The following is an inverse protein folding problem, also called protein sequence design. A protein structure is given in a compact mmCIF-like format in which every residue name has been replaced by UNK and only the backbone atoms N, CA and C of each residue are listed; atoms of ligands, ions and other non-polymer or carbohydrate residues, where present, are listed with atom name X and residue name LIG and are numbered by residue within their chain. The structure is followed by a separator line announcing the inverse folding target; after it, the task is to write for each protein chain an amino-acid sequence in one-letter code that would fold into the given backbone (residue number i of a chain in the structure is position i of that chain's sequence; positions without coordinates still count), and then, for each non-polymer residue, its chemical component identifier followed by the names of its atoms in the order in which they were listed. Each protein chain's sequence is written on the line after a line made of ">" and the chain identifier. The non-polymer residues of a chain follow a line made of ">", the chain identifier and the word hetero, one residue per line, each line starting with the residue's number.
data_IF_878053081882
#
_entry.id   IF_878053081882
#
_cell.length_a   1.000
_cell.length_b   1.000
_cell.length_c   1.000
_cell.angle_alpha   90.00
_cell.angle_beta   90.00
_cell.angle_gamma   90.00
#
_symmetry.space_group_name_H-M   'P 1'
#
loop_
_entity.id
_entity.type
_entity.pdbx_description
1 polymer ?
#
# COMPACT_ATOMS: atom_id res chain seq x y z
N UNK A 1 53.41 21.98 34.51
CA UNK A 1 52.28 21.39 34.60
C UNK A 1 50.83 21.91 33.34
N UNK A 2 51.11 21.05 32.36
CA UNK A 2 50.19 21.14 30.85
C UNK A 2 49.66 19.65 30.54
N UNK A 3 48.54 19.13 31.23
CA UNK A 3 47.85 17.94 30.81
C UNK A 3 46.58 17.80 31.68
N UNK A 4 45.81 18.69 31.07
CA UNK A 4 44.34 18.45 31.75
C UNK A 4 43.16 18.95 30.64
N UNK A 5 43.14 19.77 29.56
CA UNK A 5 42.43 20.20 28.37
C UNK A 5 42.37 19.53 27.26
N UNK A 6 42.95 18.62 27.07
CA UNK A 6 42.51 17.48 26.23
C UNK A 6 41.16 16.18 26.21
N UNK A 7 40.93 16.02 27.42
CA UNK A 7 39.65 14.98 27.81
C UNK A 7 38.64 15.65 27.43
N UNK A 8 38.47 16.88 27.75
CA UNK A 8 37.11 17.71 27.48
C UNK A 8 36.19 17.41 26.39
N UNK A 9 36.77 17.60 25.26
CA UNK A 9 36.74 17.29 23.69
C UNK A 9 36.35 15.95 23.25
N UNK A 10 36.95 15.21 23.98
CA UNK A 10 36.70 13.52 23.56
C UNK A 10 34.96 13.29 23.73
N UNK A 11 35.00 13.80 25.20
CA UNK A 11 33.48 13.38 25.75
C UNK A 11 32.57 13.88 24.91
N UNK A 12 32.38 14.98 24.15
CA UNK A 12 31.19 15.68 23.41
C UNK A 12 30.96 15.13 22.35
N UNK A 13 32.27 13.98 21.53
CA UNK A 13 31.95 13.45 20.58
C UNK A 13 31.06 11.73 20.52
N UNK A 14 31.18 11.51 21.62
CA UNK A 14 30.91 10.26 22.07
C UNK A 14 29.10 10.14 22.33
N UNK A 15 28.75 11.38 22.94
CA UNK A 15 27.22 11.29 23.29
C UNK A 15 26.27 11.70 21.58
N UNK A 16 26.90 12.17 20.79
CA UNK A 16 26.14 12.43 19.57
C UNK A 16 26.60 11.07 18.84
N UNK A 17 26.95 10.19 18.88
CA UNK A 17 26.91 8.49 18.37
C UNK A 17 26.19 7.47 18.76
N UNK A 18 25.06 8.16 19.79
CA UNK A 18 24.15 6.65 20.10
C UNK A 18 22.43 8.06 19.56
N UNK A 19 22.30 8.43 18.60
CA UNK A 19 21.34 8.62 17.46
C UNK A 19 21.03 6.88 16.67
N UNK A 20 20.63 6.43 17.84
CA UNK A 20 20.57 4.77 17.28
C UNK A 20 19.54 5.02 16.44
N UNK A 21 19.27 4.49 15.04
CA UNK A 21 18.88 4.51 13.98
C UNK A 21 17.81 3.30 14.76
N UNK A 22 16.58 3.72 15.36
CA UNK A 22 15.20 2.90 15.43
C UNK A 22 14.92 2.69 13.92
N UNK A 23 15.11 1.83 13.34
CA UNK A 23 14.85 0.85 12.57
C UNK A 23 12.93 0.91 12.70
N UNK A 24 12.23 1.32 12.27
CA UNK A 24 10.53 1.24 12.91
C UNK A 24 10.13 -0.69 12.34
N UNK A 25 9.58 -1.07 13.27
CA UNK A 25 9.39 -2.41 12.86
C UNK A 25 8.16 -2.75 11.90
N UNK A 26 8.29 -3.92 11.28
CA UNK A 26 7.52 -3.66 10.35
C UNK A 26 6.36 -3.92 10.06
N UNK A 27 5.74 -4.36 11.80
CA UNK A 27 3.97 -4.11 12.00
C UNK A 27 3.61 -3.10 13.20
N UNK A 28 2.63 -2.33 12.80
CA UNK A 28 1.91 -1.58 13.99
C UNK A 28 0.49 -2.85 14.14
N UNK A 29 1.38 -3.02 15.43
CA UNK A 29 0.10 -3.97 16.52
C UNK A 29 -0.26 -3.57 17.19
N UNK A 30 -2.11 -2.51 16.94
CA UNK A 30 -2.42 -1.93 18.12
C UNK A 30 -3.49 -2.31 18.78
N UNK A 31 -3.59 -2.47 19.81
CA UNK A 31 -4.11 -2.99 21.38
C UNK A 31 -4.90 -1.54 22.00
N UNK A 32 -5.59 -1.52 22.81
CA UNK A 32 -5.71 -1.07 23.70
C UNK A 32 -5.01 -1.02 25.25
N UNK A 33 -4.95 -2.00 25.59
CA UNK A 33 -4.15 -1.96 26.62
C UNK A 33 -2.95 -3.49 26.51
N UNK A 34 -1.90 -3.39 27.48
CA UNK A 34 -0.50 -4.28 26.96
C UNK A 34 -1.49 -6.30 27.70
N UNK A 35 -2.23 -5.80 28.78
CA UNK A 35 -2.70 -7.18 28.83
C UNK A 35 -4.06 -8.10 27.50
N UNK A 36 -4.40 -6.94 26.28
CA UNK A 36 -4.75 -7.52 25.19
C UNK A 36 -3.74 -7.84 24.40
N UNK A 37 -2.57 -7.75 24.25
CA UNK A 37 -1.56 -8.57 23.54
C UNK A 37 -1.90 -10.18 23.87
N UNK A 38 -1.96 -10.39 22.20
CA UNK A 38 -2.58 -12.08 21.86
C UNK A 38 -1.00 -12.55 21.43
N UNK A 39 -0.50 -13.66 22.10
CA UNK A 39 0.82 -14.13 21.78
C UNK A 39 0.92 -14.93 20.38
N UNK A 40 -0.25 -15.38 20.36
CA UNK A 40 -0.56 -16.38 18.64
C UNK A 40 -0.58 -15.43 17.51
N UNK A 41 -1.01 -14.06 17.82
CA UNK A 41 -0.79 -12.69 16.70
C UNK A 41 1.13 -12.98 16.38
N UNK A 42 1.71 -12.51 18.11
CA UNK A 42 2.90 -12.14 17.60
C UNK A 42 3.83 -13.06 17.67
N UNK A 43 3.67 -14.87 17.74
CA UNK A 43 4.32 -15.64 17.50
C UNK A 43 4.09 -15.96 15.99
N UNK A 44 3.12 -15.80 15.31
CA UNK A 44 2.29 -15.69 14.10
C UNK A 44 3.65 -14.87 13.16
N UNK A 45 3.36 -13.74 13.59
CA UNK A 45 4.27 -12.56 12.79
C UNK A 45 6.11 -13.04 13.08
N UNK A 46 6.22 -13.55 14.07
CA UNK A 46 7.52 -13.36 14.22
C UNK A 46 8.06 -15.11 13.59
N UNK A 47 7.10 -15.74 13.32
CA UNK A 47 7.03 -17.03 12.55
C UNK A 47 7.53 -16.98 11.10
N UNK A 48 6.59 -15.50 10.23
CA UNK A 48 7.24 -15.03 9.17
C UNK A 48 8.33 -14.57 9.04
N UNK A 49 9.02 -14.41 9.91
CA UNK A 49 10.41 -13.07 10.22
C UNK A 49 9.93 -11.68 9.96
N UNK A 50 8.55 -10.90 10.70
CA UNK A 50 8.35 -9.54 11.14
C UNK A 50 8.42 -9.35 12.43
N UNK A 51 8.80 -8.34 12.20
CA UNK A 51 8.93 -7.48 13.40
C UNK A 51 7.48 -6.32 14.01
N UNK A 52 7.28 -6.43 15.30
CA UNK A 52 6.06 -5.45 15.60
C UNK A 52 6.35 -4.17 16.32
N UNK A 53 5.73 -3.31 16.53
CA UNK A 53 5.74 -2.91 17.77
C UNK A 53 4.72 -2.33 18.09
N UNK A 54 4.30 -2.58 19.72
CA UNK A 54 2.57 -2.53 20.24
C UNK A 54 2.22 -0.70 19.93
N UNK A 55 0.95 -0.67 19.51
CA UNK A 55 0.62 0.66 19.59
C UNK A 55 -0.42 0.46 20.48
N UNK A 56 -0.67 1.37 21.58
CA UNK A 56 -1.67 1.49 22.59
C UNK A 56 -3.18 2.49 21.89
N UNK A 57 -3.58 2.29 22.02
CA UNK A 57 -5.13 3.28 21.31
C UNK A 57 -4.89 4.47 22.20
N UNK A 58 -4.07 5.24 23.00
CA UNK A 58 -4.46 6.14 23.45
C UNK A 58 -3.00 6.82 22.88
N UNK A 59 -2.40 5.96 21.99
CA UNK A 59 -1.05 6.62 21.52
C UNK A 59 -1.26 6.44 19.87
N UNK A 60 -2.06 5.97 19.09
CA UNK A 60 -2.70 6.31 17.68
C UNK A 60 -2.49 7.61 17.12
N UNK A 61 -3.12 8.54 17.98
CA UNK A 61 -2.80 9.85 17.72
C UNK A 61 -1.43 10.66 17.65
N UNK A 62 -0.65 9.98 17.68
CA UNK A 62 0.64 10.43 17.63
C UNK A 62 2.08 9.24 16.84
N UNK A 63 1.35 8.49 16.12
CA UNK A 63 2.20 7.16 15.57
C UNK A 63 2.19 7.69 14.26
N UNK A 64 3.46 7.86 13.19
CA UNK A 64 3.18 7.68 12.16
C UNK A 64 3.08 6.38 11.40
N UNK A 65 2.23 6.42 10.62
CA UNK A 65 1.49 5.17 10.25
C UNK A 65 2.43 4.52 9.15
N UNK A 66 2.87 6.14 8.38
CA UNK A 66 3.88 5.68 7.05
C UNK A 66 5.01 5.04 7.37
N UNK A 67 5.82 4.58 8.70
CA UNK A 67 6.71 3.84 9.48
C UNK A 67 6.72 2.81 9.01
N UNK A 68 5.63 1.95 9.11
CA UNK A 68 5.48 0.73 9.03
C UNK A 68 4.85 -0.18 7.84
N UNK A 69 4.87 -1.09 7.46
CA UNK A 69 4.41 -1.81 6.40
C UNK A 69 3.11 -2.62 6.40
N UNK A 70 2.34 -2.68 7.49
CA UNK A 70 0.57 -3.33 7.86
C UNK A 70 0.63 -2.54 9.11
N UNK A 71 -0.86 -2.73 9.29
CA UNK A 71 -1.09 -2.73 10.43
C UNK A 71 -1.90 -3.62 10.72
N UNK A 72 -2.17 -4.24 11.78
CA UNK A 72 -2.96 -5.40 12.66
C UNK A 72 -3.30 -4.71 13.44
N UNK A 73 -4.77 -4.94 13.36
CA UNK A 73 -5.78 -4.42 14.67
C UNK A 73 -6.77 -5.37 15.32
N UNK A 74 -6.51 -5.32 16.69
CA UNK A 74 -7.01 -6.78 17.51
C UNK A 74 -8.39 -6.48 17.60
N UNK A 75 -9.76 -7.24 18.33
CA UNK A 75 -10.34 -7.12 18.59
C UNK A 75 -11.16 -6.53 20.04
N UNK A 76 -11.38 -5.12 19.50
CA UNK A 76 -11.21 -4.40 20.48
C UNK A 76 -11.68 -3.15 20.41
N UNK A 77 -12.85 -2.35 21.37
CA UNK A 77 -13.30 -1.16 21.24
C UNK A 77 -12.68 0.05 21.12
N UNK A 78 -11.77 0.74 20.12
CA UNK A 78 -10.87 1.76 19.82
C UNK A 78 -11.75 3.13 20.04
N UNK A 79 -11.48 3.87 20.77
CA UNK A 79 -12.51 5.14 21.06
C UNK A 79 -12.04 6.21 20.28
N UNK A 80 -10.68 6.11 19.49
CA UNK A 80 -10.19 6.75 18.50
C UNK A 80 -9.70 5.81 16.97
N UNK A 81 -10.80 5.34 16.58
CA UNK A 81 -10.81 4.43 15.43
C UNK A 81 -10.84 5.40 14.42
N UNK A 82 -11.12 6.69 14.02
CA UNK A 82 -10.99 7.35 12.94
C UNK A 82 -9.63 7.77 12.84
N UNK A 83 -8.92 7.67 13.89
CA UNK A 83 -7.30 8.39 13.87
C UNK A 83 -6.41 6.68 13.19
N UNK A 84 -7.40 5.85 12.90
CA UNK A 84 -6.74 4.50 12.37
C UNK A 84 -6.92 4.22 11.05
N UNK A 85 -5.41 4.41 10.14
CA UNK A 85 -5.56 4.70 8.67
C UNK A 85 -5.62 2.88 8.03
N UNK A 86 -7.30 2.49 8.64
CA UNK A 86 -7.15 1.08 7.74
C UNK A 86 -7.59 0.75 6.43
N UNK A 87 -7.87 1.81 5.65
CA UNK A 87 -7.67 2.06 4.14
C UNK A 87 -7.12 2.63 3.30
N UNK A 88 -5.68 3.04 4.14
CA UNK A 88 -4.75 3.99 3.54
C UNK A 88 -3.06 3.00 3.67
N UNK A 89 -3.26 2.24 4.81
CA UNK A 89 -1.85 1.22 4.98
C UNK A 89 -2.70 0.08 4.99
N UNK A 90 -2.14 -1.20 4.83
CA UNK A 90 -1.88 -2.52 4.45
C UNK A 90 -2.18 -2.76 5.93
N UNK A 91 -3.45 -3.68 5.91
CA UNK A 91 -4.52 -4.04 7.13
C UNK A 91 -5.30 -5.47 7.55
N UNK A 92 -4.58 -5.75 8.41
CA UNK A 92 -5.20 -7.05 8.84
C UNK A 92 -6.28 -6.70 9.96
N UNK A 93 -7.50 -6.83 9.58
CA UNK A 93 -8.93 -6.27 10.60
C UNK A 93 -9.06 -7.86 10.87
N UNK A 94 -8.96 -7.79 12.56
CA UNK A 94 -9.62 -8.96 13.62
C UNK A 94 -10.74 -7.99 13.83
N UNK A 95 -10.76 -6.75 14.25
CA UNK A 95 -11.76 -6.32 14.77
C UNK A 95 -12.93 -6.47 14.05
N UNK A 96 -14.08 -6.70 15.18
CA UNK A 96 -15.80 -6.81 14.77
C UNK A 96 -16.34 -5.39 14.80
N UNK A 97 -15.73 -4.30 15.16
CA UNK A 97 -16.02 -3.17 15.62
C UNK A 97 -15.46 -2.21 14.60
N UNK A 98 -16.24 -1.14 14.61
CA UNK A 98 -16.03 0.43 13.85
C UNK A 98 -16.44 -0.17 11.89
N UNK A 99 -16.72 -1.44 11.25
CA UNK A 99 -16.71 -1.30 9.96
C UNK A 99 -17.99 -0.93 9.22
N UNK A 100 -18.18 -0.03 10.67
CA UNK A 100 -19.83 0.89 9.19
C UNK A 100 -18.71 1.95 9.13
N UNK A 101 -17.89 2.51 9.94
CA UNK A 101 -17.36 3.58 10.20
C UNK A 101 -15.91 3.78 8.83
N UNK A 102 -15.53 2.51 9.28
CA UNK A 102 -14.00 2.49 8.00
C UNK A 102 -14.62 1.72 6.35
N UNK A 103 -16.35 1.99 6.35
CA UNK A 103 -16.97 1.66 5.18
C UNK A 103 -17.07 0.36 4.40
N UNK A 104 -16.62 -0.76 5.11
CA UNK A 104 -16.23 -2.32 4.87
C UNK A 104 -17.77 -2.71 5.68
N UNK A 105 -18.38 -2.61 5.91
CA UNK A 105 -19.96 -3.32 6.64
C UNK A 105 -21.08 -2.52 7.08
N UNK A 106 -22.20 -2.53 6.72
CA UNK A 106 -23.48 -1.44 7.96
C UNK A 106 -22.83 -2.22 9.27
N UNK A 107 -22.63 -3.62 9.61
CA UNK A 107 -22.64 -4.64 10.55
C UNK A 107 -22.00 -5.67 10.45
N UNK A 108 -21.34 -5.89 11.69
CA UNK A 108 -20.96 -7.09 11.96
C UNK A 108 -21.81 -8.20 12.59
N UNK A 109 -21.98 -9.41 11.85
CA UNK A 109 -22.66 -10.68 12.54
C UNK A 109 -21.63 -11.43 13.49
N UNK A 110 -22.24 -12.54 14.23
CA UNK A 110 -21.43 -13.40 14.98
C UNK A 110 -22.12 -14.59 15.17
N UNK A 111 -21.53 -15.60 14.67
CA UNK A 111 -21.91 -16.88 15.26
C UNK A 111 -20.74 -18.01 16.38
N UNK A 112 -22.12 -18.88 16.49
CA UNK A 112 -20.97 -19.94 17.11
C UNK A 112 -21.85 -21.29 17.15
N UNK A 113 -20.86 -22.41 17.53
CA UNK A 113 -21.53 -23.66 17.25
C UNK A 113 -21.29 -24.82 18.53
N UNK A 114 -22.09 -25.32 18.77
CA UNK A 114 -21.65 -26.50 20.20
C UNK A 114 -21.03 -27.78 19.39
N UNK A 115 -20.03 -27.54 18.01
CA UNK A 115 -19.14 -28.28 17.56
C UNK A 115 -17.85 -27.37 17.25
N UNK A 116 -16.53 -27.79 17.29
CA UNK A 116 -15.66 -27.25 16.28
C UNK A 116 -15.59 -26.70 15.16
N UNK A 117 -15.77 -24.95 15.21
CA UNK A 117 -16.45 -24.01 14.23
C UNK A 117 -15.65 -24.57 12.49
N UNK A 118 -16.30 -24.73 11.57
CA UNK A 118 -15.76 -24.92 10.44
C UNK A 118 -16.33 -23.77 9.55
N UNK A 119 -15.26 -23.58 8.28
CA UNK A 119 -14.89 -22.19 7.51
C UNK A 119 -14.55 -23.34 6.28
N UNK A 120 -15.60 -22.77 4.75
CA UNK A 120 -15.05 -22.82 3.73
C UNK A 120 -14.25 -22.06 2.90
N UNK A 121 -13.41 -22.40 2.50
CA UNK A 121 -12.14 -21.70 1.37
C UNK A 121 -12.55 -21.40 0.34
N UNK A 122 -13.23 -20.10 -0.23
CA UNK A 122 -13.82 -19.91 -1.92
C UNK A 122 -12.66 -19.90 -2.72
N UNK A 123 -12.51 -20.93 -3.99
CA UNK A 123 -11.45 -20.47 -4.96
C UNK A 123 -9.99 -21.07 -4.68
N UNK A 124 -9.13 -21.03 -5.47
CA UNK A 124 -7.66 -20.22 -5.21
C UNK A 124 -7.43 -19.18 -5.11
N UNK A 125 -7.28 -18.63 -3.50
CA UNK A 125 -6.83 -17.26 -3.45
C UNK A 125 -5.76 -17.13 -2.43
N UNK A 126 -4.39 -16.67 -2.86
CA UNK A 126 -3.15 -16.66 -1.83
C UNK A 126 -3.48 -17.06 -0.14
N UNK A 127 -4.54 -16.53 0.74
CA UNK A 127 -4.68 -16.46 1.89
C UNK A 127 -5.21 -17.96 2.65
N UNK A 128 -5.55 -18.70 1.29
CA UNK A 128 -6.14 -19.95 1.45
C UNK A 128 -5.37 -20.81 0.75
N UNK A 129 -4.16 -20.53 0.48
CA UNK A 129 -3.18 -21.41 -0.19
C UNK A 129 -2.34 -22.32 0.64
N UNK A 130 -2.37 -23.68 -0.04
CA UNK A 130 -1.77 -24.96 0.82
C UNK A 130 -2.70 -25.60 2.11
N UNK A 131 -4.05 -25.31 2.21
CA UNK A 131 -5.02 -25.41 2.94
C UNK A 131 -6.15 -26.32 2.04
N UNK A 132 -6.95 -27.36 3.04
CA UNK A 132 -8.03 -27.96 2.29
C UNK A 132 -9.49 -26.74 2.37
N UNK A 133 -10.22 -26.96 1.65
CA UNK A 133 -11.43 -26.37 1.54
C UNK A 133 -12.35 -25.83 2.34
N UNK A 134 -12.10 -27.27 3.39
CA UNK A 134 -12.91 -27.12 4.52
C UNK A 134 -12.29 -27.14 5.95
N UNK A 135 -12.21 -26.21 6.35
CA UNK A 135 -11.04 -25.68 7.72
C UNK A 135 -11.59 -25.56 8.66
N UNK A 136 -11.28 -26.83 9.71
CA UNK A 136 -11.52 -26.73 11.24
C UNK A 136 -10.79 -25.26 11.72
N UNK A 137 -11.51 -24.32 12.04
CA UNK A 137 -10.88 -23.10 12.40
C UNK A 137 -10.26 -22.97 14.24
N UNK A 138 -11.14 -23.72 15.18
CA UNK A 138 -11.07 -24.13 16.58
C UNK A 138 -10.82 -25.33 17.18
N UNK A 139 -10.31 -25.43 18.07
CA UNK A 139 -9.77 -26.12 19.43
C UNK A 139 -10.88 -26.69 20.06
N UNK A 140 -11.71 -25.48 20.21
CA UNK A 140 -13.16 -25.58 21.00
C UNK A 140 -14.70 -25.55 20.26
N UNK A 141 -15.58 -26.32 21.44
CA UNK A 141 -16.67 -25.86 21.02
C UNK A 141 -17.01 -24.28 21.49
N UNK A 142 -18.46 -23.75 20.80
CA UNK A 142 -19.15 -22.96 21.52
C UNK A 142 -17.46 -21.32 21.66
N UNK A 143 -16.43 -21.58 20.43
CA UNK A 143 -16.20 -20.31 20.19
C UNK A 143 -16.43 -19.28 19.48
N UNK A 144 -16.63 -18.04 19.00
CA UNK A 144 -17.82 -16.84 18.29
C UNK A 144 -16.77 -16.73 17.25
N UNK A 145 -17.00 -16.24 16.19
CA UNK A 145 -16.39 -15.86 14.68
C UNK A 145 -17.41 -14.64 14.57
N UNK A 146 -16.68 -13.86 14.12
CA UNK A 146 -17.27 -12.40 13.46
C UNK A 146 -17.93 -13.11 12.01
N UNK A 147 -18.78 -12.55 10.92
CA UNK A 147 -18.94 -12.30 9.92
C UNK A 147 -18.88 -11.11 8.77
N UNK A 148 -19.23 -10.95 7.79
CA UNK A 148 -19.59 -10.10 7.40
C UNK A 148 -20.95 -10.62 6.50
N UNK A 149 -22.03 -10.24 6.88
CA UNK A 149 -23.67 -10.94 6.05
C UNK A 149 -23.43 -10.11 4.89
N UNK A 150 -23.97 -10.43 3.92
CA UNK A 150 -24.08 -10.47 2.28
C UNK A 150 -25.39 -8.93 1.52
N UNK A 151 -26.47 -8.86 3.17
CA UNK A 151 -27.02 -8.34 3.08
C UNK A 151 -26.42 -6.67 3.37
N UNK A 152 -25.11 -6.66 4.53
CA UNK A 152 -24.77 -5.32 4.87
C UNK A 152 -23.83 -5.04 4.12
N UNK A 153 -22.12 -6.01 3.78
CA UNK A 153 -21.41 -5.78 3.05
C UNK A 153 -21.72 -4.52 2.08
N UNK A 154 -19.98 -3.72 1.49
CA UNK A 154 -20.26 -3.00 0.56
C UNK A 154 -19.52 -3.91 -0.59
N UNK A 155 -19.99 -3.55 -2.04
CA UNK A 155 -19.58 -4.00 -2.90
C UNK A 155 -18.36 -3.77 -2.80
N UNK A 156 -17.58 -4.69 -3.58
CA UNK A 156 -16.08 -4.31 -3.86
C UNK A 156 -15.25 -5.48 -2.85
N UNK A 157 -15.79 -5.82 -1.46
CA UNK A 157 -15.59 -7.07 -0.64
C UNK A 157 -15.00 -8.56 -1.73
N UNK A 158 -13.95 -9.15 -1.84
CA UNK A 158 -13.62 -10.21 -2.33
C UNK A 158 -13.90 -11.69 -0.88
N UNK A 159 -14.32 -12.39 -1.35
CA UNK A 159 -15.06 -13.23 -0.06
C UNK A 159 -13.54 -14.23 -0.78
N UNK A 160 -12.88 -14.65 0.27
CA UNK A 160 -11.80 -15.64 0.88
C UNK A 160 -12.49 -16.88 1.48
N UNK A 161 -13.68 -16.49 2.40
CA UNK A 161 -13.87 -17.83 3.11
C UNK A 161 -15.19 -17.42 3.79
N UNK A 162 -16.15 -18.42 3.53
CA UNK A 162 -17.68 -18.17 4.54
C UNK A 162 -17.93 -19.33 5.93
N UNK A 163 -18.68 -19.29 6.45
CA UNK A 163 -18.54 -20.00 8.19
C UNK A 163 -19.51 -21.04 7.21
N UNK A 164 -19.22 -22.32 7.79
CA UNK A 164 -19.80 -23.82 7.66
C UNK A 164 -21.29 -23.93 7.63
N UNK A 165 -21.93 -22.68 8.37
CA UNK A 165 -23.52 -23.05 8.23
C UNK A 165 -24.26 -21.91 7.14
N UNK A 166 -23.52 -20.74 6.78
CA UNK A 166 -23.89 -19.66 6.02
C UNK A 166 -22.44 -19.41 4.85
N UNK A 167 -23.11 -19.96 4.19
CA UNK A 167 -22.33 -19.96 2.99
C UNK A 167 -22.52 -18.28 2.15
N UNK A 168 -23.05 -17.75 2.74
CA UNK A 168 -23.06 -15.97 2.32
C UNK A 168 -22.53 -15.50 2.86
N UNK A 169 -22.33 -15.33 3.85
CA UNK A 169 -21.42 -14.42 5.11
C UNK A 169 -19.35 -14.42 4.40
N UNK A 170 -19.27 -13.64 4.84
CA UNK A 170 -17.75 -13.31 4.36
C UNK A 170 -16.80 -13.85 5.86
N UNK A 171 -16.30 -14.58 6.28
CA UNK A 171 -15.52 -14.71 7.45
C UNK A 171 -13.92 -14.15 7.30
N UNK A 172 -13.69 -13.98 6.20
CA UNK A 172 -12.34 -14.06 5.77
C UNK A 172 -12.73 -13.39 4.40
N UNK A 173 -12.51 -11.96 4.13
CA UNK A 173 -12.77 -11.28 3.38
C UNK A 173 -11.41 -10.14 2.64
N UNK A 174 -11.40 -9.87 1.38
CA UNK A 174 -10.12 -9.03 1.08
C UNK A 174 -10.70 -8.09 0.27
N UNK A 175 -9.89 -6.33 0.25
CA UNK A 175 -9.74 -5.46 -0.49
C UNK A 175 -8.63 -5.70 -1.35
N UNK A 176 -8.44 -5.60 -2.64
CA UNK A 176 -7.16 -5.12 -2.54
C UNK A 176 -7.43 -3.22 -2.98
N UNK A 177 -5.59 -2.58 -3.15
CA UNK A 177 -5.61 -1.64 -3.42
C UNK A 177 -5.85 -0.92 -4.42
N UNK A 178 -6.31 0.34 -4.63
CA UNK A 178 -7.14 1.12 -5.22
C UNK A 178 -8.64 0.53 -6.36
N UNK A 179 -9.31 -0.52 -5.12
CA UNK A 179 -10.80 -0.68 -4.75
C UNK A 179 -11.59 0.14 -4.44
N UNK A 180 -12.40 0.73 -4.84
CA UNK A 180 -13.78 1.33 -4.24
C UNK A 180 -14.99 0.63 -3.65
N UNK A 181 -15.39 0.43 -2.49
CA UNK A 181 -16.36 -0.20 -1.78
C UNK A 181 -17.69 0.88 -1.69
N UNK A 182 -18.39 0.17 -2.28
CA UNK A 182 -19.83 0.82 -2.25
C UNK A 182 -21.01 0.49 -1.55
N UNK A 183 -21.93 1.25 -1.37
CA UNK A 183 -23.12 0.98 -0.47
C UNK A 183 -24.22 1.83 -0.53
N UNK A 184 -25.60 1.44 -1.53
CA UNK A 184 -26.78 2.35 -1.61
C UNK A 184 -26.95 3.23 -0.13
N UNK A 185 -27.10 4.40 -0.63
CA UNK A 185 -27.03 5.48 0.86
C UNK A 185 -26.22 5.45 1.47
N UNK A 186 -24.98 5.52 1.34
CA UNK A 186 -23.45 5.58 1.97
C UNK A 186 -23.00 5.96 0.90
N UNK A 187 -21.58 7.12 1.66
CA UNK A 187 -20.68 7.30 0.35
C UNK A 187 -19.53 6.06 0.39
N UNK A 188 -19.23 6.36 -0.93
CA UNK A 188 -18.10 5.26 -1.15
C UNK A 188 -16.74 5.70 -0.39
N UNK A 189 -15.86 4.48 -0.56
CA UNK A 189 -14.85 4.09 0.47
C UNK A 189 -14.11 3.74 -0.62
N UNK A 190 -12.69 4.82 -0.88
CA UNK A 190 -11.63 4.32 -1.43
C UNK A 190 -10.96 3.26 -0.50
N UNK A 191 -9.73 2.14 -0.85
CA UNK A 191 -9.06 1.41 -0.14
C UNK A 191 -7.88 1.57 -1.52
N UNK A 192 -6.69 2.00 -0.56
CA UNK A 192 -5.74 2.54 -1.20
C UNK A 192 -4.16 1.42 -0.78
N UNK A 193 -5.20 0.35 -0.05
CA UNK A 193 -4.23 -0.34 0.47
C UNK A 193 -4.57 -1.66 0.72
N UNK A 194 -4.11 -2.92 0.35
CA UNK A 194 -4.36 -4.08 0.48
C UNK A 194 -4.53 -4.29 2.18
N UNK A 195 -6.13 -4.67 2.39
CA UNK A 195 -7.06 -4.68 3.73
C UNK A 195 -7.34 -6.03 3.45
N UNK A 196 -7.18 -7.17 4.81
CA UNK A 196 -7.63 -8.02 5.16
C UNK A 196 -8.56 -8.06 5.87
N UNK A 197 -10.59 -8.27 6.11
CA UNK A 197 -10.75 -8.08 7.51
C UNK A 197 -10.78 -10.24 7.52
N UNK A 198 -10.12 -10.22 8.70
CA UNK A 198 -10.09 -11.88 9.72
C UNK A 198 -10.83 -11.78 10.63
N UNK A 199 -11.83 -12.75 10.57
CA UNK A 199 -12.99 -12.91 11.24
C UNK A 199 -13.30 -13.57 12.88
N UNK A 200 -11.89 -14.80 12.48
CA UNK A 200 -11.71 -15.43 13.05
C UNK A 200 -10.66 -15.07 14.77
N UNK A 201 -11.34 -14.31 15.39
CA UNK A 201 -10.32 -13.61 16.37
C UNK A 201 -9.95 -14.19 17.76
N UNK A 202 -11.06 -15.42 18.23
CA UNK A 202 -10.72 -15.87 19.23
C UNK A 202 -9.01 -16.68 18.94
N UNK A 203 -8.28 -15.94 19.31
CA UNK A 203 -6.51 -16.57 18.82
C UNK A 203 -6.37 -17.75 19.71
N UNK A 204 -6.52 -17.45 21.42
CA UNK A 204 -6.33 -18.67 22.12
C UNK A 204 -6.78 -19.63 21.61
N UNK A 205 -8.07 -20.29 20.74
CA UNK A 205 -8.26 -21.89 20.57
C UNK A 205 -7.77 -21.83 19.11
N UNK A 206 -7.48 -21.09 18.23
CA UNK A 206 -7.00 -21.77 16.83
C UNK A 206 -6.14 -23.12 16.62
N UNK A 207 -6.88 -23.56 15.76
CA UNK A 207 -6.04 -24.42 14.96
C UNK A 207 -5.01 -24.28 14.10
N UNK A 208 -3.43 -24.96 13.78
CA UNK A 208 -2.54 -24.85 13.18
C UNK A 208 -3.15 -24.46 11.27
N UNK A 209 -4.10 -24.95 11.43
CA UNK A 209 -4.52 -24.50 9.74
C UNK A 209 -5.18 -22.79 10.02
N UNK A 210 -5.48 -22.43 10.74
CA UNK A 210 -5.93 -20.96 11.31
C UNK A 210 -4.97 -20.38 11.24
N UNK A 211 -4.12 -20.63 12.39
CA UNK A 211 -2.49 -19.90 12.14
C UNK A 211 -1.87 -19.57 11.16
N UNK A 212 -1.88 -20.09 9.91
CA UNK A 212 -1.24 -20.52 8.83
C UNK A 212 -2.44 -19.63 7.90
N UNK A 213 -4.02 -19.27 7.97
CA UNK A 213 -4.59 -18.77 7.06
C UNK A 213 -4.41 -17.06 7.61
N UNK A 214 -3.85 -16.88 9.04
CA UNK A 214 -3.22 -16.04 9.51
C UNK A 214 -1.83 -15.14 9.16
N UNK A 215 -1.12 -16.27 9.43
CA UNK A 215 0.15 -16.05 8.35
C UNK A 215 -0.45 -15.39 6.70
N UNK A 216 -0.84 -16.05 5.83
CA UNK A 216 -1.02 -16.04 4.89
C UNK A 216 -2.36 -14.29 4.52
N UNK A 217 -2.60 -14.34 5.32
CA UNK A 217 -3.44 -13.00 5.24
C UNK A 217 -2.62 -12.30 5.68
N UNK A 218 -1.24 -11.92 6.38
CA UNK A 218 -0.31 -11.36 6.79
C UNK A 218 0.79 -10.46 5.71
N UNK A 219 1.05 -12.45 4.63
CA UNK A 219 1.71 -12.39 3.78
C UNK A 219 1.10 -11.58 2.41
N UNK A 220 -0.43 -11.76 2.12
CA UNK A 220 -1.17 -11.39 1.17
C UNK A 220 -1.34 -9.57 1.71
N UNK A 221 -1.58 -9.17 2.75
CA UNK A 221 -1.41 -7.75 2.95
C UNK A 221 -0.05 -7.13 2.61
N UNK A 222 0.98 -7.66 2.53
CA UNK A 222 2.66 -7.26 2.43
C UNK A 222 2.91 -7.69 0.73
N UNK A 223 1.74 -8.22 -0.03
CA UNK A 223 2.26 -8.33 -1.50
C UNK A 223 2.25 -7.88 -1.99
N UNK A 224 3.33 -7.44 -2.65
CA UNK A 224 3.92 -6.17 -3.96
C UNK A 224 3.11 -6.61 -5.09
N UNK A 225 2.74 -5.33 -5.46
CA UNK A 225 2.38 -5.55 -6.94
C UNK A 225 3.07 -5.39 -8.24
N UNK A 226 3.02 -6.59 -8.87
CA UNK A 226 3.50 -6.61 -10.28
C UNK A 226 2.75 -5.09 -11.21
N UNK A 227 3.95 -4.26 -11.66
CA UNK A 227 3.73 -3.47 -12.71
C UNK A 227 4.59 -3.43 -13.74
N UNK A 228 3.64 -4.20 -14.69
CA UNK A 228 4.32 -4.33 -16.06
C UNK A 228 4.33 -3.24 -17.18
N UNK A 229 5.39 -2.89 -17.22
CA UNK A 229 6.01 -1.51 -18.42
C UNK A 229 6.45 -2.31 -19.66
N UNK A 230 5.53 -1.74 -20.73
CA UNK A 230 6.35 -2.40 -22.24
C UNK A 230 6.99 -0.89 -22.75
N UNK A 231 8.71 -0.96 -22.70
CA UNK A 231 9.07 -0.08 -23.31
C UNK A 231 9.69 -0.23 -24.55
N UNK A 232 10.01 1.43 -25.24
CA UNK A 232 9.81 0.61 -26.98
C UNK A 232 11.72 1.63 -27.05
N UNK A 233 11.62 0.75 -28.45
CA UNK A 233 13.07 1.10 -28.90
C UNK A 233 13.52 2.60 -28.40
N UNK A 234 14.94 3.00 -28.20
CA UNK A 234 15.57 4.33 -27.93
C UNK A 234 14.72 4.75 -26.22
N UNK A 235 15.13 5.97 -26.12
CA UNK A 235 14.12 6.54 -24.65
C UNK A 235 12.78 6.35 -24.43
N UNK A 236 12.42 6.05 -23.50
CA UNK A 236 11.35 6.13 -22.77
C UNK A 236 10.97 7.26 -22.03
N UNK A 237 9.88 7.68 -21.28
CA UNK A 237 9.61 8.92 -20.55
C UNK A 237 8.94 8.18 -19.70
N UNK A 238 9.10 7.26 -18.01
CA UNK A 238 8.43 7.00 -17.64
C UNK A 238 8.17 7.09 -16.20
N UNK A 239 7.12 6.92 -15.49
CA UNK A 239 7.12 7.04 -14.39
C UNK A 239 6.70 5.76 -13.70
N UNK A 240 7.15 5.01 -12.50
CA UNK A 240 7.34 3.85 -11.90
C UNK A 240 6.08 4.15 -10.82
N UNK A 241 4.92 3.91 -11.39
CA UNK A 241 3.91 3.94 -10.18
C UNK A 241 4.38 2.72 -8.86
N UNK A 242 4.80 3.10 -8.02
CA UNK A 242 4.74 2.36 -6.65
C UNK A 242 6.34 1.32 -6.25
N UNK A 243 6.95 1.82 -6.28
CA UNK A 243 8.22 1.09 -5.81
C UNK A 243 9.21 1.27 -4.36
N UNK A 244 9.80 0.41 -3.73
CA UNK A 244 10.23 1.15 -2.94
C UNK A 244 11.34 1.59 -3.67
N UNK A 245 12.38 2.20 -3.08
CA UNK A 245 13.77 2.92 -3.91
C UNK A 245 14.67 1.76 -4.65
N UNK A 246 14.67 1.51 -5.70
CA UNK A 246 15.28 0.65 -6.57
C UNK A 246 15.88 1.13 -6.97
N UNK A 247 17.54 0.21 -7.19
CA UNK A 247 18.93 0.58 -6.97
C UNK A 247 18.84 0.52 -8.91
N UNK A 248 19.42 1.79 -9.10
CA UNK A 248 18.92 2.06 -11.30
C UNK A 248 20.36 0.73 -11.67
N UNK A 249 21.23 0.69 -10.79
CA UNK A 249 22.43 -0.17 -11.80
C UNK A 249 21.53 -1.37 -11.60
N UNK A 250 20.99 -2.27 -10.63
CA UNK A 250 20.35 -3.61 -10.39
C UNK A 250 19.20 -3.55 -11.09
N UNK A 251 18.66 -2.59 -11.83
CA UNK A 251 16.84 -2.85 -12.52
C UNK A 251 17.88 -2.76 -13.75
N UNK A 252 19.15 -2.05 -13.97
CA UNK A 252 19.97 -2.15 -15.65
C UNK A 252 20.05 -3.95 -15.74
N UNK A 253 20.70 -4.43 -14.81
CA UNK A 253 21.52 -5.86 -14.73
C UNK A 253 20.52 -6.64 -15.08
N UNK A 254 19.10 -6.68 -14.66
CA UNK A 254 18.03 -6.92 -13.97
C UNK A 254 17.26 -7.12 -15.95
N UNK A 255 17.52 -6.28 -16.26
CA UNK A 255 16.38 -6.03 -17.44
C UNK A 255 17.25 -6.05 -18.75
N UNK A 256 17.85 -7.39 -19.29
CA UNK A 256 18.61 -6.78 -20.87
C UNK A 256 17.98 -6.56 -21.48
N UNK A 257 18.56 -5.13 -22.36
CA UNK A 257 17.79 -4.43 -23.41
C UNK A 257 17.79 -3.09 -22.74
N UNK A 258 17.72 -2.10 -21.27
CA UNK A 258 17.60 -1.40 -20.91
C UNK A 258 19.45 -1.02 -20.68
N UNK A 259 19.92 -0.16 -21.04
CA UNK A 259 21.18 0.94 -22.00
C UNK A 259 20.99 2.02 -20.34
N UNK A 260 20.38 2.70 -19.96
CA UNK A 260 20.66 3.55 -18.79
C UNK A 260 19.11 4.18 -18.28
N UNK A 261 19.34 4.35 -17.15
CA UNK A 261 18.28 5.13 -16.47
C UNK A 261 18.83 6.82 -15.91
N UNK A 262 17.98 7.50 -16.58
CA UNK A 262 17.97 9.03 -16.57
C UNK A 262 16.61 9.90 -15.78
N UNK A 263 17.59 10.46 -14.87
CA UNK A 263 16.63 11.59 -14.10
C UNK A 263 16.55 13.00 -14.68
N UNK A 264 15.95 13.45 -14.24
CA UNK A 264 15.80 15.77 -14.88
C UNK A 264 16.76 16.45 -13.63
N UNK A 265 17.20 16.52 -13.08
CA UNK A 265 17.66 17.47 -11.99
C UNK A 265 18.56 18.74 -12.38
N UNK A 266 17.51 19.82 -11.72
CA UNK A 266 18.43 21.03 -12.16
C UNK A 266 18.40 21.55 -13.37
N UNK A 267 17.47 21.19 -14.53
CA UNK A 267 17.39 21.40 -16.29
C UNK A 267 18.89 20.82 -17.05
N UNK A 268 18.75 19.49 -16.16
CA UNK A 268 19.73 18.41 -16.59
C UNK A 268 19.78 17.20 -16.81
N UNK A 269 19.96 16.13 -17.93
CA UNK A 269 19.64 14.86 -17.78
C UNK A 269 21.00 14.43 -17.33
N UNK A 270 20.79 13.63 -15.97
CA UNK A 270 21.71 13.28 -15.26
C UNK A 270 21.46 11.12 -14.50
N UNK A 271 22.65 10.50 -14.57
CA UNK A 271 22.16 9.17 -14.21
C UNK A 271 21.62 9.09 -13.27
N UNK A 272 20.32 8.25 -13.00
CA UNK A 272 20.39 8.25 -11.93
C UNK A 272 21.02 7.03 -10.85
N UNK A 273 20.79 7.34 -9.69
CA UNK A 273 21.59 6.27 -9.07
C UNK A 273 20.50 5.42 -8.26
N UNK A 274 18.84 5.84 -8.34
CA UNK A 274 17.77 5.64 -7.77
C UNK A 274 16.42 5.56 -8.18
N UNK A 275 15.53 4.55 -8.43
CA UNK A 275 14.23 5.21 -8.94
C UNK A 275 13.62 5.11 -8.11
N UNK A 276 12.50 6.00 -7.79
CA UNK A 276 11.96 6.61 -6.66
C UNK A 276 10.80 6.86 -7.24
N UNK A 277 9.77 6.57 -6.15
CA UNK A 277 8.21 7.13 -6.68
C UNK A 277 7.60 8.54 -6.77
N UNK A 278 6.59 8.65 -7.43
CA UNK A 278 6.44 10.14 -8.11
C UNK A 278 7.69 11.37 -8.88
N UNK A 279 8.85 10.64 -9.39
CA UNK A 279 9.78 10.91 -10.05
C UNK A 279 9.56 10.12 -11.34
N UNK A 280 10.06 11.25 -12.30
CA UNK A 280 9.71 10.47 -13.90
C UNK A 280 11.49 10.74 -14.03
N UNK A 281 11.31 8.95 -15.37
CA UNK A 281 12.99 8.79 -15.58
C UNK A 281 12.71 8.56 -16.81
N UNK A 282 13.75 8.99 -17.36
CA UNK A 282 14.06 8.28 -19.07
C UNK A 282 14.95 7.09 -18.89
N UNK A 283 14.45 6.12 -19.35
CA UNK A 283 14.77 4.60 -19.59
C UNK A 283 15.20 4.60 -21.61
N UNK A 284 16.42 4.76 -21.48
CA UNK A 284 17.32 4.37 -22.88
C UNK A 284 17.23 2.57 -23.09
N UNK A 285 16.16 2.21 -24.08
CA UNK A 285 16.12 0.95 -24.46
C UNK A 285 17.29 0.32 -25.85
N UNK A 286 18.07 -0.36 -25.70
CA UNK A 286 19.14 -0.70 -26.90
C UNK A 286 17.99 -0.94 -28.21
N UNK A 287 18.89 -0.26 -29.16
CA UNK A 287 18.44 -0.51 -30.44
C UNK A 287 18.17 -1.09 -31.11
N UNK A 288 17.01 -2.37 -31.43
CA UNK A 288 17.16 -3.67 -32.20
C UNK A 288 17.07 -4.89 -31.28
N UNK A 289 16.50 -4.51 -30.14
CA UNK A 289 15.94 -5.08 -29.03
C UNK A 289 14.23 -5.71 -29.48
N UNK A 290 13.42 -4.76 -30.40
CA UNK A 290 12.31 -4.61 -30.52
C UNK A 290 11.39 -3.91 -29.60
N UNK A 291 12.25 -3.08 -28.25
CA UNK A 291 11.22 -3.31 -27.13
C UNK A 291 11.71 -3.88 -25.84
N UNK A 292 11.29 -3.83 -24.51
CA UNK A 292 11.26 -4.26 -23.54
C UNK A 292 10.19 -4.54 -22.20
N UNK A 293 9.79 -5.64 -22.08
CA UNK A 293 9.20 -5.72 -21.17
C UNK A 293 9.56 -5.91 -19.71
N UNK A 294 9.72 -4.54 -18.67
CA UNK A 294 9.64 -5.05 -17.98
C UNK A 294 8.84 -5.02 -16.59
N UNK A 295 8.78 -5.67 -15.13
CA UNK A 295 7.99 -5.42 -14.12
C UNK A 295 8.88 -5.15 -13.13
N UNK A 296 7.77 -4.34 -12.75
CA UNK A 296 8.52 -3.20 -11.30
C UNK A 296 7.49 -3.87 -10.56
N UNK A 297 7.84 -4.18 -8.87
CA UNK A 297 7.23 -5.24 -8.44
C UNK A 297 7.46 -4.21 -6.68
N UNK A 298 6.32 -3.73 -6.23
CA UNK A 298 6.14 -2.98 -5.17
C UNK A 298 5.12 -2.93 -4.57
N UNK A 299 5.25 -2.54 -3.26
CA UNK A 299 3.80 -2.24 -2.31
C UNK A 299 2.87 -1.16 -2.82
N UNK A 300 1.77 -1.65 -3.00
CA UNK A 300 0.98 -0.36 -3.61
C UNK A 300 0.83 0.26 -2.98
N UNK A 301 0.13 1.86 -3.70
CA UNK A 301 0.68 3.13 -3.18
C UNK A 301 -0.11 3.54 -2.03
N UNK A 302 0.37 3.84 -1.22
CA UNK A 302 -0.37 4.43 0.44
C UNK A 302 -0.90 5.62 0.19
N UNK A 303 -2.32 5.84 -0.02
CA UNK A 303 -2.95 7.38 -0.11
C UNK A 303 -2.40 8.35 -0.91
N UNK A 304 -2.72 9.84 -0.38
CA UNK A 304 -2.85 10.97 -1.57
C UNK A 304 -1.36 11.19 -1.22
N UNK A 305 -0.96 11.40 -2.78
CA UNK A 305 -0.10 11.71 -3.09
C UNK A 305 0.27 13.59 -3.38
N UNK A 306 1.54 14.01 -3.16
CA UNK A 306 1.49 15.49 -3.21
C UNK A 306 2.70 15.79 -3.93
N UNK A 307 2.90 16.09 -5.06
CA UNK A 307 3.90 16.46 -6.23
C UNK A 307 3.96 18.27 -5.66
N UNK A 308 4.93 18.65 -5.39
CA UNK A 308 5.44 19.94 -5.59
C UNK A 308 6.12 20.21 -6.71
N UNK A 309 5.24 21.44 -7.63
CA UNK A 309 5.70 21.67 -8.50
C UNK A 309 5.94 22.75 -8.99
N UNK A 310 7.67 23.72 -9.47
CA UNK A 310 8.09 24.45 -9.44
C UNK A 310 7.82 25.56 -10.92
N UNK A 311 7.77 26.86 -10.61
CA UNK A 311 7.37 27.93 -12.11
C UNK A 311 8.28 27.11 -13.27
N UNK A 312 7.60 27.16 -14.21
CA UNK A 312 8.20 26.78 -15.48
C UNK A 312 8.12 25.15 -15.91
N UNK A 313 8.86 24.34 -16.34
CA UNK A 313 9.24 22.95 -16.99
C UNK A 313 9.42 21.87 -15.50
N UNK A 314 8.53 20.86 -15.33
CA UNK A 314 8.72 20.24 -14.13
C UNK A 314 8.64 18.55 -14.84
N UNK A 315 9.39 17.42 -14.51
CA UNK A 315 9.29 16.34 -15.04
C UNK A 315 8.93 15.50 -13.82
N UNK A 316 7.37 15.17 -14.29
CA UNK A 316 6.56 14.41 -13.33
C UNK A 316 6.40 12.87 -13.99
N UNK A 317 6.33 12.38 -12.79
CA UNK A 317 5.90 10.98 -12.98
C UNK A 317 4.81 10.93 -12.27
N UNK A 318 3.27 10.24 -13.16
CA UNK A 318 2.47 10.09 -12.37
C UNK A 318 2.32 8.43 -12.02
N UNK A 319 2.54 8.17 -10.68
CA UNK A 319 2.37 6.84 -9.73
C UNK A 319 1.00 6.69 -10.01
N UNK A 320 -0.04 6.61 -10.65
CA UNK A 320 -1.39 6.16 -10.21
C UNK A 320 -1.82 4.64 -11.01
N UNK A 321 -2.71 3.87 -10.44
CA UNK A 321 -3.39 2.52 -11.21
C UNK A 321 -4.48 3.20 -12.03
N UNK A 322 -5.33 3.81 -11.96
CA UNK A 322 -6.19 4.52 -13.34
C UNK A 322 -5.59 5.76 -13.84
N UNK A 323 -6.45 5.77 -14.96
CA UNK A 323 -5.81 7.32 -15.95
C UNK A 323 -6.74 8.53 -15.26
N UNK A 324 -5.47 9.55 -15.07
CA UNK A 324 -6.26 10.84 -14.55
C UNK A 324 -6.56 11.96 -15.70
N UNK A 325 -7.44 11.99 -15.38
CA UNK A 325 -8.28 13.20 -16.14
C UNK A 325 -7.34 15.11 -15.68
N UNK A 326 -7.03 15.37 -16.74
CA UNK A 326 -6.45 16.97 -16.66
C UNK A 326 -7.29 17.88 -16.29
N UNK A 327 -8.61 17.83 -16.06
CA UNK A 327 -9.33 18.81 -15.85
C UNK A 327 -9.15 18.64 -13.85
N UNK A 328 -8.64 17.43 -13.41
CA UNK A 328 -8.28 17.26 -12.11
C UNK A 328 -6.74 18.59 -11.75
N UNK A 329 -6.32 18.46 -12.53
CA UNK A 329 -4.87 19.50 -12.45
C UNK A 329 -4.82 20.85 -12.01
N UNK A 330 -4.02 21.17 -10.96
CA UNK A 330 -3.89 22.23 -10.52
C UNK A 330 -4.30 23.54 -11.56
N UNK A 331 -5.06 24.72 -11.36
CA UNK A 331 -4.91 25.93 -12.44
C UNK A 331 -3.65 26.31 -13.12
N UNK A 332 -3.12 26.31 -12.53
CA UNK A 332 -1.49 26.98 -12.87
C UNK A 332 -0.73 26.00 -13.64
N UNK A 333 -1.16 24.95 -14.06
CA UNK A 333 -0.85 24.18 -15.19
C UNK A 333 -1.02 24.51 -16.50
N UNK A 334 -0.38 24.71 -17.30
CA UNK A 334 -0.73 25.47 -18.77
C UNK A 334 -0.62 24.41 -19.81
N UNK A 335 0.78 23.60 -19.61
CA UNK A 335 0.59 22.31 -20.74
C UNK A 335 1.38 21.19 -20.00
N UNK A 336 0.29 20.17 -20.70
CA UNK A 336 1.04 18.62 -20.34
C UNK A 336 1.47 18.10 -21.28
N UNK A 337 2.92 17.60 -21.47
CA UNK A 337 3.57 17.00 -23.01
C UNK A 337 3.57 15.66 -22.52
N UNK A 338 3.35 14.71 -23.24
CA UNK A 338 4.06 13.22 -23.28
C UNK A 338 4.76 12.88 -24.80
N UNK A 339 5.56 12.27 -24.33
CA UNK A 339 6.41 11.59 -25.81
C UNK A 339 5.58 10.60 -26.05
N UNK A 340 5.44 10.38 -27.45
CA UNK A 340 4.75 9.15 -28.20
C UNK A 340 5.57 7.97 -28.78
N UNK A 341 5.39 7.08 -28.62
CA UNK A 341 6.13 5.93 -29.41
C UNK A 341 6.83 6.26 -30.62
N UNK A 342 6.66 7.64 -31.43
CA UNK A 342 7.30 7.72 -32.22
C UNK A 342 8.43 9.11 -32.14
N UNK A 343 8.92 8.92 -30.44
CA UNK A 343 9.51 10.19 -30.30
C UNK A 343 9.17 11.63 -30.43
N UNK A 344 8.11 11.44 -30.84
CA UNK A 344 7.29 13.08 -30.90
C UNK A 344 6.66 13.53 -29.52
N UNK A 345 6.33 14.72 -29.00
CA UNK A 345 5.30 15.21 -28.43
C UNK A 345 4.02 15.52 -28.21
N UNK A 346 3.19 14.92 -27.88
CA UNK A 346 1.69 14.93 -27.78
C UNK A 346 2.00 16.24 -26.67
N UNK A 347 1.25 17.01 -26.92
CA UNK A 347 0.88 18.80 -26.18
C UNK A 347 -0.68 19.35 -25.89
N UNK A 348 -0.92 18.79 -24.42
CA UNK A 348 -2.20 19.65 -24.38
C UNK A 348 -2.10 20.76 -23.56
N UNK A 349 -2.90 21.58 -24.15
CA UNK A 349 -2.62 22.80 -23.54
C UNK A 349 -4.04 23.30 -22.77
N UNK A 350 -3.87 24.13 -21.41
CA UNK A 350 -5.21 25.10 -20.73
C UNK A 350 -5.62 26.11 -21.29
N UNK A 351 -6.77 26.11 -21.74
CA UNK A 351 -7.57 27.41 -22.25
C UNK A 351 -8.56 27.65 -20.95
N UNK A 352 -9.04 28.93 -21.12
CA UNK A 352 -10.03 29.80 -20.19
C UNK A 352 -11.37 28.64 -20.26
N UNK A 353 -11.99 28.06 -21.57
CA UNK A 353 -12.64 27.04 -21.66
C UNK A 353 -12.01 25.64 -21.75
N UNK A 354 -11.44 25.23 -21.31
CA UNK A 354 -10.33 23.59 -20.81
C UNK A 354 -9.22 23.07 -21.49
N UNK A 355 -9.06 22.14 -21.74
CA UNK A 355 -8.08 21.82 -22.44
C UNK A 355 -7.91 21.71 -23.88
N UNK A 356 -6.87 22.22 -24.44
CA UNK A 356 -6.88 21.42 -26.09
C UNK A 356 -5.92 20.63 -26.84
N UNK A 357 -6.32 19.79 -27.21
CA UNK A 357 -5.95 18.37 -27.39
C UNK A 357 -5.35 17.62 -25.77
N UNK A 358 -6.65 17.27 -25.28
CA UNK A 358 -6.40 16.51 -24.16
C UNK A 358 -6.43 15.64 -24.22
N UNK A 359 -5.41 14.63 -23.25
CA UNK A 359 -5.41 13.22 -23.24
C UNK A 359 -5.16 12.71 -21.71
N UNK A 360 -5.93 11.53 -21.64
CA UNK A 360 -5.14 11.28 -20.01
C UNK A 360 -4.30 10.87 -19.46
N UNK A 361 -3.51 11.48 -17.85
CA UNK A 361 -2.44 10.98 -17.51
C UNK A 361 -2.61 9.44 -17.17
N UNK A 362 -2.10 8.35 -18.22
CA UNK A 362 -1.97 7.09 -18.36
C UNK A 362 -0.74 6.22 -16.89
N UNK A 363 -1.47 5.87 -16.46
CA UNK A 363 -0.35 4.92 -15.47
C UNK A 363 0.81 4.39 -15.57
N UNK A 364 1.59 4.60 -15.09
CA UNK A 364 2.87 4.10 -15.61
C UNK A 364 3.95 5.60 -16.57
N UNK A 365 3.72 6.45 -17.04
CA UNK A 365 4.03 7.68 -17.81
C UNK A 365 4.63 8.41 -17.44
N UNK A 366 5.93 9.01 -17.70
CA UNK A 366 6.42 10.62 -17.02
C UNK A 366 5.48 11.69 -18.37
N UNK A 367 5.62 12.92 -17.63
CA UNK A 367 5.08 13.52 -18.30
C UNK A 367 5.55 15.21 -18.23
N UNK A 368 5.68 15.64 -18.92
CA UNK A 368 6.58 17.70 -18.89
C UNK A 368 5.31 18.61 -18.18
N UNK A 369 5.09 18.74 -17.34
CA UNK A 369 4.26 19.91 -16.73
C UNK A 369 4.76 21.43 -16.69
N UNK A 370 4.11 22.17 -17.57
CA UNK A 370 4.55 23.59 -17.65
C UNK A 370 3.45 24.27 -16.58
N UNK A 371 3.97 25.19 -15.89
CA UNK A 371 3.68 25.92 -14.77
C UNK A 371 3.91 27.57 -15.02
N UNK A 372 3.12 28.23 -14.94
CA UNK A 372 3.24 29.88 -14.38
C UNK A 372 2.84 30.10 -12.90
N UNK A 373 3.48 30.12 -12.26
CA UNK A 373 3.85 29.80 -10.78
C UNK A 373 3.84 28.42 -10.34
N UNK A 374 4.29 28.20 -9.28
CA UNK A 374 4.44 26.78 -8.40
C UNK A 374 3.27 26.39 -7.90
N UNK A 375 2.99 25.33 -7.82
CA UNK A 375 1.53 24.05 -7.36
C UNK A 375 2.29 23.07 -6.63
N UNK A 376 1.37 22.48 -6.12
CA UNK A 376 1.02 21.09 -4.89
C UNK A 376 0.01 20.58 -6.01
N UNK A 377 0.63 19.76 -6.69
CA UNK A 377 -0.27 18.83 -7.20
C UNK A 377 -0.52 17.26 -6.49
N UNK A 378 -1.79 16.87 -5.71
CA UNK A 378 -2.67 16.33 -4.88
C UNK A 378 -3.46 15.18 -5.69
N UNK A 379 -2.73 14.11 -5.80
CA UNK A 379 -3.60 13.00 -6.39
C UNK A 379 -3.91 11.91 -5.20
N UNK A 380 -4.88 11.28 -5.44
CA UNK A 380 -5.05 9.57 -4.98
C UNK A 380 -4.51 8.43 -6.43
N UNK A 381 -3.44 7.98 -6.08
CA UNK A 381 -2.89 7.03 -7.09
C UNK A 381 -3.77 5.76 -7.37
#
# INVERSE_FOLDING_TARGET
>A
MTKKLGLLLITGIFLVSLIGIASAADVAYIIQVSQNEKPEFTDAMNDIGLTYDLIFASDVGSVDFDDYKLILLNDENFPNWAEIPVNEVPAVLVNGRHMDEWGWTKSISSGSQSIPMHINLTGAHPVGSGLPDDVVIYTTEDADIYYLDNINVFDGIEKVASPGFDSSGIVIGTVAAGSVLTKSGKPDTNVNANTVFFGIYESDFWTADTEQLFKNSLLFTLEDEDFPVSLEEGQNLISLPILGSIDAEDFIDDNPGVVSVKEFVNGELVDATTIENDKAYFIEVDEGTGGVDVIFTGPGPLGERNVALDDGMNLVGVTSLSDIDLDTLPANIKEVSRRGANGVYDIATRYSNGWFNEFPLEPGRGYWFKLNGGAVWSYSP
#
